data_IF_062474028719
#
_entry.id   IF_062474028719
#
_cell.length_a   1.000
_cell.length_b   1.000
_cell.length_c   1.000
_cell.angle_alpha   90.00
_cell.angle_beta   90.00
_cell.angle_gamma   90.00
#
_symmetry.space_group_name_H-M   'P 1'
#
loop_
_entity.id
_entity.type
_entity.pdbx_description
1 polymer ?
#
# COMPACT_ATOMS: atom_id res chain seq x y z
N UNK A 1 -3.38 13.99 -8.93
CA UNK A 1 -2.75 14.31 -9.98
C UNK A 1 -2.71 13.20 -11.09
N UNK A 2 -2.96 12.73 -12.09
CA UNK A 2 -2.74 11.51 -12.89
C UNK A 2 -1.74 11.46 -13.78
N UNK A 3 -2.22 11.13 -14.76
CA UNK A 3 -1.28 10.69 -16.25
C UNK A 3 -0.25 11.88 -16.34
N UNK A 4 -0.44 13.45 -16.38
CA UNK A 4 0.15 14.37 -16.41
C UNK A 4 0.85 14.88 -15.65
N UNK A 5 0.95 14.29 -14.04
CA UNK A 5 1.28 15.21 -13.03
C UNK A 5 2.68 14.48 -12.41
N UNK A 6 3.43 14.71 -11.81
CA UNK A 6 4.26 14.61 -10.61
C UNK A 6 4.04 12.76 -10.21
N UNK A 7 4.76 11.63 -10.46
CA UNK A 7 4.45 10.65 -10.10
C UNK A 7 4.55 10.61 -8.38
N UNK A 8 3.53 9.66 -7.49
CA UNK A 8 3.72 9.95 -6.31
C UNK A 8 3.26 10.58 -5.60
N UNK A 9 2.72 12.12 -6.07
CA UNK A 9 1.52 13.33 -5.43
C UNK A 9 0.22 12.85 -6.12
N UNK A 10 -0.43 11.75 -6.63
CA UNK A 10 -1.29 11.70 -7.45
C UNK A 10 -2.75 11.27 -6.03
N UNK A 11 -3.88 11.04 -6.11
CA UNK A 11 -4.93 11.03 -4.74
C UNK A 11 -6.41 10.98 -5.76
N UNK A 12 -7.08 9.92 -5.10
CA UNK A 12 -8.32 9.82 -5.11
C UNK A 12 -9.66 10.88 -5.46
N UNK A 13 -9.21 12.09 -4.59
CA UNK A 13 -9.99 13.69 -3.89
C UNK A 13 -10.85 13.21 -2.90
N UNK A 14 -10.09 12.50 -2.05
CA UNK A 14 -10.51 11.73 -0.75
C UNK A 14 -9.34 11.07 0.11
N UNK A 15 -9.76 11.14 1.18
CA UNK A 15 -8.33 11.11 2.27
C UNK A 15 -9.41 9.71 3.12
N UNK A 16 -8.14 8.44 3.49
CA UNK A 16 -8.51 7.28 4.58
C UNK A 16 -8.37 7.96 5.83
N UNK A 17 -8.85 7.68 6.96
CA UNK A 17 -7.93 7.65 8.18
C UNK A 17 -7.47 6.81 8.03
N UNK A 18 -5.84 6.68 9.37
CA UNK A 18 -5.81 5.82 9.82
C UNK A 18 -6.33 4.62 10.63
N UNK A 19 -5.90 3.57 10.19
CA UNK A 19 -6.32 2.24 11.12
C UNK A 19 -4.96 1.25 11.92
N UNK A 20 -3.96 1.93 11.81
CA UNK A 20 -2.85 1.36 12.21
C UNK A 20 -2.59 0.84 13.58
N UNK A 21 -3.80 2.19 14.44
CA UNK A 21 -4.16 2.31 15.87
C UNK A 21 -4.99 0.98 16.48
N UNK A 22 -5.71 0.60 15.88
CA UNK A 22 -7.49 0.26 16.08
C UNK A 22 -6.69 -1.49 15.33
N UNK A 23 -6.08 -1.55 14.05
CA UNK A 23 -6.05 -2.80 13.65
C UNK A 23 -5.26 -4.11 14.58
N UNK A 24 -5.63 -5.06 14.98
CA UNK A 24 -4.44 -5.90 15.88
C UNK A 24 -3.70 -7.24 14.74
N UNK A 25 -4.20 -6.98 13.20
CA UNK A 25 -3.25 -7.33 12.48
C UNK A 25 -2.21 -6.95 11.44
N UNK A 26 -2.48 -5.69 12.03
CA UNK A 26 -1.01 -4.37 11.27
C UNK A 26 0.14 -4.43 11.51
N UNK A 27 0.39 -5.75 10.66
CA UNK A 27 1.83 -6.33 10.53
C UNK A 27 2.54 -6.46 8.92
N UNK A 28 3.56 -5.45 8.80
CA UNK A 28 4.60 -5.55 7.79
C UNK A 28 5.26 -7.02 7.46
N UNK A 29 4.44 -7.88 7.21
CA UNK A 29 5.07 -8.88 7.03
C UNK A 29 5.19 -9.23 5.17
N UNK A 30 6.35 -10.27 5.00
CA UNK A 30 6.50 -10.17 3.69
C UNK A 30 5.39 -10.39 2.86
N UNK A 31 5.26 -9.41 1.35
CA UNK A 31 3.72 -9.61 0.75
C UNK A 31 3.04 -8.92 0.97
N UNK A 32 3.01 -8.36 2.63
CA UNK A 32 2.11 -7.16 3.43
C UNK A 32 1.68 -6.10 2.08
N UNK A 33 0.35 -5.79 2.20
CA UNK A 33 -0.50 -5.26 1.19
C UNK A 33 -0.62 -3.86 1.96
N UNK A 34 -0.09 -2.21 1.91
CA UNK A 34 -0.41 -1.13 2.99
C UNK A 34 -0.81 0.04 2.22
N UNK A 35 -1.22 1.17 2.70
CA UNK A 35 -1.69 2.13 2.32
C UNK A 35 -0.29 3.53 2.83
N UNK A 36 0.30 3.73 1.44
CA UNK A 36 0.71 4.87 1.65
C UNK A 36 0.51 6.43 1.88
N UNK A 37 0.59 7.20 2.80
CA UNK A 37 0.50 8.26 3.24
C UNK A 37 1.53 9.17 3.23
N UNK A 38 1.08 10.75 3.39
CA UNK A 38 1.83 11.73 3.66
C UNK A 38 1.85 11.96 5.16
N UNK A 39 2.53 13.18 5.64
CA UNK A 39 3.16 13.65 7.00
C UNK A 39 2.07 13.11 7.58
N UNK A 40 0.75 13.89 7.32
CA UNK A 40 -0.85 13.27 8.09
C UNK A 40 -0.96 12.20 8.49
N UNK A 41 -0.92 11.04 9.51
CA UNK A 41 -1.55 10.05 9.43
C UNK A 41 -3.00 9.96 8.74
N UNK A 42 -3.72 10.86 8.60
CA UNK A 42 -5.16 10.76 8.14
C UNK A 42 -5.19 10.84 6.58
N UNK A 43 -4.33 11.04 5.72
CA UNK A 43 -3.98 11.51 4.82
C UNK A 43 -3.39 9.93 3.40
N UNK A 44 -3.88 8.88 4.20
CA UNK A 44 -4.08 7.74 2.88
C UNK A 44 -4.81 8.08 1.68
N UNK A 45 -4.80 7.68 0.65
CA UNK A 45 -5.68 8.05 -0.81
C UNK A 45 -5.63 6.72 -1.58
N UNK A 46 -5.08 6.89 -2.68
CA UNK A 46 -5.14 5.76 -3.72
C UNK A 46 -3.65 5.19 -3.66
N UNK A 47 -2.76 5.48 -3.18
CA UNK A 47 -1.53 4.98 -3.21
C UNK A 47 -1.23 3.75 -2.15
N UNK A 48 -0.39 2.88 -2.35
CA UNK A 48 -0.46 1.75 -1.87
C UNK A 48 1.20 0.90 -2.31
N UNK A 49 1.19 -0.25 -1.09
CA UNK A 49 2.46 -0.35 -1.40
C UNK A 49 2.51 -2.15 -1.21
N UNK A 50 3.22 -2.82 -1.73
CA UNK A 50 3.75 -4.06 -1.04
C UNK A 50 5.44 -4.19 -0.27
N UNK A 51 5.43 -4.78 0.61
CA UNK A 51 6.67 -5.21 1.54
C UNK A 51 7.72 -6.19 0.67
N UNK A 52 8.50 -5.75 0.03
CA UNK A 52 9.26 -7.15 -0.33
C UNK A 52 10.20 -7.98 0.66
N UNK A 53 9.83 -7.80 1.65
CA UNK A 53 10.36 -8.84 2.98
C UNK A 53 10.09 -7.95 4.01
N UNK A 54 10.02 -8.54 5.21
CA UNK A 54 9.61 -8.11 6.55
C UNK A 54 10.14 -6.69 6.47
N UNK A 55 8.52 -5.45 7.25
CA UNK A 55 9.34 -3.95 7.33
C UNK A 55 8.46 -3.78 8.82
N UNK A 56 9.08 -4.32 9.83
CA UNK A 56 7.96 -4.46 10.66
C UNK A 56 8.35 -2.75 11.54
N UNK A 57 9.23 -1.97 11.24
CA UNK A 57 9.61 -0.64 11.54
C UNK A 57 8.19 0.64 11.06
N UNK A 58 7.09 -0.33 10.28
CA UNK A 58 6.35 0.54 9.66
C UNK A 58 4.79 0.33 10.31
N UNK A 59 4.64 -0.70 11.45
CA UNK A 59 3.92 -1.58 11.83
C UNK A 59 2.85 -0.33 12.71
N UNK A 60 3.79 1.01 13.22
CA UNK A 60 3.33 2.15 14.04
C UNK A 60 2.98 3.49 13.42
N UNK A 61 2.77 3.26 11.99
CA UNK A 61 2.88 4.41 11.09
C UNK A 61 2.25 4.77 9.60
N UNK A 62 1.94 3.01 9.24
CA UNK A 62 1.35 2.93 7.88
C UNK A 62 0.38 1.91 8.38
N UNK A 63 -1.06 2.00 7.60
CA UNK A 63 -2.44 0.70 7.50
C UNK A 63 -2.07 -0.06 6.68
N UNK A 64 -1.64 -1.58 6.84
CA UNK A 64 -1.76 -2.52 6.40
C UNK A 64 -3.19 -3.26 6.20
N UNK A 65 -3.54 -3.48 5.10
CA UNK A 65 -4.94 -3.49 4.46
C UNK A 65 -5.10 -4.90 3.83
N UNK A 66 -3.84 -5.70 3.66
CA UNK A 66 -3.75 -6.70 2.92
C UNK A 66 -3.00 -7.56 3.01
N UNK A 67 -2.79 -8.80 3.14
CA UNK A 67 -1.64 -9.92 2.53
C UNK A 67 -1.58 -10.75 0.99
N UNK A 68 -0.67 -11.28 0.61
CA UNK A 68 0.03 -11.35 -0.51
C UNK A 68 -0.71 -13.32 -0.25
N UNK A 69 -1.46 -13.72 -1.09
CA UNK A 69 -2.10 -15.07 -0.70
C UNK A 69 -1.40 -15.86 -1.84
N UNK A 70 -1.17 -15.70 -2.93
CA UNK A 70 -0.54 -16.32 -4.07
C UNK A 70 0.91 -15.24 -5.16
N UNK A 71 1.34 -15.98 -5.68
CA UNK A 71 2.45 -15.03 -6.08
C UNK A 71 3.29 -14.56 -5.16
N UNK A 72 3.72 -14.92 -4.89
CA UNK A 72 4.55 -14.16 -4.00
C UNK A 72 6.46 -14.65 -4.80
N UNK A 73 6.40 -15.31 -5.34
CA UNK A 73 7.70 -15.33 -6.35
C UNK A 73 7.28 -14.39 -7.44
N UNK A 74 6.49 -14.05 -7.96
CA UNK A 74 6.16 -12.68 -8.61
C UNK A 74 6.49 -10.90 -8.02
N UNK A 75 6.17 -11.55 -6.48
CA UNK A 75 6.45 -10.24 -5.90
C UNK A 75 8.31 -9.99 -5.47
N UNK A 76 8.42 -10.77 -4.88
CA UNK A 76 9.81 -10.92 -5.07
C UNK A 76 11.01 -10.38 -5.81
N UNK A 77 10.30 -10.23 -7.48
CA UNK A 77 10.62 -10.28 -8.76
C UNK A 77 10.63 -8.95 -9.20
N UNK A 78 9.51 -7.76 -8.26
CA UNK A 78 9.36 -6.85 -8.54
C UNK A 78 10.52 -5.83 -8.26
N UNK A 79 10.41 -4.59 -9.47
CA UNK A 79 11.53 -3.37 -9.31
C UNK A 79 10.71 -2.45 -9.39
N UNK A 80 11.79 -1.18 -8.69
CA UNK A 80 11.29 0.14 -8.81
C UNK A 80 11.21 0.06 -10.37
N UNK A 81 10.06 1.18 -10.96
CA UNK A 81 9.81 1.20 -11.86
C UNK A 81 9.21 0.33 -12.69
N UNK A 82 8.60 -0.71 -12.28
CA UNK A 82 7.20 -1.63 -12.51
C UNK A 82 5.97 -1.06 -12.33
N UNK A 83 5.43 -1.31 -13.87
CA UNK A 83 4.12 -0.33 -14.41
C UNK A 83 2.95 -1.64 -14.09
N UNK A 84 2.02 -1.13 -12.99
CA UNK A 84 0.41 -1.89 -12.59
C UNK A 84 -0.17 -1.90 -14.23
N UNK A 85 -0.05 -2.65 -14.76
CA UNK A 85 -0.79 -2.64 -16.01
C UNK A 85 -2.51 -2.54 -15.47
N UNK A 86 -3.14 -3.47 -14.76
CA UNK A 86 -4.03 -3.86 -14.16
C UNK A 86 -4.34 -4.07 -12.68
N UNK A 87 -5.40 -3.48 -12.33
CA UNK A 87 -6.33 -3.72 -10.67
C UNK A 87 -7.04 -4.03 -11.03
N UNK A 88 -7.97 -5.64 -10.49
CA UNK A 88 -9.20 -5.81 -10.42
C UNK A 88 -9.33 -6.64 -9.07
N UNK A 89 -10.60 -6.21 -8.57
CA UNK A 89 -11.66 -6.11 -6.86
C UNK A 89 -12.62 -7.09 -7.76
N UNK A 90 -12.55 -8.42 -6.98
CA UNK A 90 -13.71 -9.11 -7.49
C UNK A 90 -14.56 -9.27 -5.90
N UNK A 91 -15.99 -9.58 -6.18
CA UNK A 91 -16.72 -9.65 -4.89
C UNK A 91 -16.35 -8.60 -4.01
N UNK A 92 -16.54 -7.46 -4.40
CA UNK A 92 -16.93 -6.01 -3.77
C UNK A 92 -18.26 -5.69 -3.77
#
# INVERSE_FOLDING_TARGET
PGPDGIPGTGGPGYRIKEEFTTNPNNSHVDGALAMARSQDPNSAGSQFYFCLGPQHGLDSGYTVFGTTIEGMDVISQLKVGDIVNSIRIENA
#
